data_IF_505553470981
#
_entry.id   IF_505553470981
#
_cell.length_a   1.000
_cell.length_b   1.000
_cell.length_c   1.000
_cell.angle_alpha   90.00
_cell.angle_beta   90.00
_cell.angle_gamma   90.00
#
_symmetry.space_group_name_H-M   'P 1'
#
loop_
_entity.id
_entity.type
_entity.pdbx_description
1 polymer ?
#
# COMPACT_ATOMS: atom_id res chain seq x y z
N UNK A 1 -3.01 8.23 -18.13
CA UNK A 1 -3.11 7.66 -16.78
C UNK A 1 -1.68 6.56 -16.86
N UNK A 2 -1.61 5.29 -17.20
CA UNK A 2 -0.87 4.23 -17.35
C UNK A 2 0.69 4.97 -17.38
N UNK A 3 1.21 6.11 -18.16
CA UNK A 3 2.41 6.28 -18.56
C UNK A 3 2.77 6.81 -16.76
N UNK A 4 2.39 7.49 -16.35
CA UNK A 4 2.21 8.31 -14.93
C UNK A 4 2.83 7.29 -14.08
N UNK A 5 2.09 6.43 -14.01
CA UNK A 5 2.31 4.88 -13.40
C UNK A 5 4.04 4.21 -13.35
N UNK A 6 4.08 3.95 -14.63
CA UNK A 6 5.21 3.41 -14.93
C UNK A 6 6.29 4.35 -14.76
N UNK A 7 6.22 5.53 -14.90
CA UNK A 7 7.37 6.63 -14.71
C UNK A 7 7.43 6.43 -13.00
N UNK A 8 6.46 6.51 -12.44
CA UNK A 8 6.16 6.81 -10.63
C UNK A 8 6.79 5.51 -9.95
N UNK A 9 7.15 4.28 -10.53
CA UNK A 9 7.48 3.19 -9.81
C UNK A 9 8.86 3.12 -10.03
N UNK A 10 9.39 3.23 -11.52
CA UNK A 10 10.84 3.47 -12.00
C UNK A 10 11.42 4.94 -11.62
N UNK A 11 10.87 6.04 -10.64
CA UNK A 11 10.99 7.04 -10.65
C UNK A 11 11.43 6.74 -8.33
N UNK A 12 10.35 5.75 -7.59
CA UNK A 12 10.70 5.41 -6.61
C UNK A 12 11.83 4.15 -6.49
N UNK A 13 11.78 3.47 -7.73
CA UNK A 13 12.98 2.10 -7.60
C UNK A 13 13.98 3.15 -7.56
N UNK A 14 14.19 3.88 -8.55
CA UNK A 14 15.90 4.50 -8.25
C UNK A 14 15.98 5.68 -7.08
N UNK A 15 15.16 6.18 -6.61
CA UNK A 15 15.17 7.01 -5.40
C UNK A 15 15.56 6.57 -4.22
N UNK A 16 15.04 5.09 -3.97
CA UNK A 16 15.17 4.20 -2.71
C UNK A 16 16.67 3.30 -2.88
N UNK A 17 17.28 3.35 -4.17
CA UNK A 17 18.61 2.90 -4.10
C UNK A 17 19.79 4.53 -4.01
N UNK A 18 20.37 4.33 -2.72
CA UNK A 18 21.77 5.13 -2.68
C UNK A 18 22.35 5.11 -3.59
N UNK A 19 23.31 6.32 -4.26
CA UNK A 19 24.51 5.85 -5.06
C UNK A 19 25.60 5.12 -4.42
N UNK A 20 26.06 4.41 -5.34
CA UNK A 20 27.17 3.32 -4.48
C UNK A 20 26.44 2.21 -3.95
N UNK A 21 25.25 2.18 -3.28
CA UNK A 21 24.73 0.45 -3.25
C UNK A 21 24.57 -0.57 -4.24
N UNK A 22 24.86 -1.50 -3.79
CA UNK A 22 24.65 -2.56 -4.80
C UNK A 22 23.51 -2.68 -5.29
N UNK A 23 23.13 -3.53 -6.17
CA UNK A 23 21.50 -3.64 -7.00
C UNK A 23 20.52 -4.88 -5.91
N UNK A 24 21.48 -5.86 -5.27
CA UNK A 24 20.60 -6.55 -4.78
C UNK A 24 19.64 -5.64 -3.92
N UNK A 25 20.54 -4.60 -3.20
CA UNK A 25 19.04 -3.69 -2.13
C UNK A 25 17.94 -2.86 -3.12
N UNK A 26 17.85 -3.40 -4.31
CA UNK A 26 16.60 -2.36 -4.78
C UNK A 26 15.14 -3.44 -4.54
N UNK A 27 14.44 -2.74 -3.69
CA UNK A 27 13.09 -2.59 -2.97
C UNK A 27 12.31 -2.68 -4.23
N UNK A 28 11.55 -4.19 -4.27
CA UNK A 28 10.17 -4.70 -4.70
C UNK A 28 9.17 -3.38 -4.81
N UNK A 29 8.61 -2.88 -5.53
CA UNK A 29 7.74 -1.95 -5.23
C UNK A 29 6.01 -2.25 -6.09
N UNK A 30 5.11 -1.68 -5.17
CA UNK A 30 3.48 -1.80 -4.72
C UNK A 30 3.12 -0.32 -5.14
N UNK A 31 2.26 -0.24 -6.65
CA UNK A 31 1.84 1.06 -6.97
C UNK A 31 -0.17 0.67 -6.72
N UNK A 32 -0.35 1.34 -5.99
CA UNK A 32 -1.43 0.96 -5.59
C UNK A 32 -2.62 2.07 -6.08
N UNK A 33 -3.23 2.32 -6.85
CA UNK A 33 -4.01 3.34 -7.32
C UNK A 33 -5.83 3.15 -7.55
N UNK A 34 -5.86 4.41 -6.21
CA UNK A 34 -7.67 4.00 -6.13
C UNK A 34 -7.86 5.25 -7.40
N UNK A 35 -8.81 5.04 -7.68
CA UNK A 35 -9.60 5.31 -9.45
C UNK A 35 -11.15 5.72 -8.71
N UNK A 36 -11.28 7.07 -9.54
CA UNK A 36 -12.80 7.08 -8.87
C UNK A 36 -13.93 7.37 -10.58
N UNK A 37 -12.95 6.78 -11.44
CA UNK A 37 -13.35 7.08 -12.86
C UNK A 37 -13.05 5.16 -13.75
N UNK A 38 -13.94 4.50 -14.08
CA UNK A 38 -14.04 3.82 -14.66
C UNK A 38 -12.76 3.63 -15.72
N UNK A 39 -12.13 2.41 -15.89
CA UNK A 39 -10.55 2.27 -16.16
C UNK A 39 -11.23 0.57 -17.25
N UNK A 40 -12.68 -0.14 -17.17
CA UNK A 40 -12.21 -1.54 -18.14
C UNK A 40 -13.84 -0.92 -18.84
N UNK A 41 -13.62 -1.06 -20.07
CA UNK A 41 -15.14 -0.63 -20.90
C UNK A 41 -16.33 -2.58 -20.32
N UNK A 42 -15.61 -3.25 -20.07
CA UNK A 42 -16.23 -4.35 -19.77
C UNK A 42 -16.13 -4.93 -18.77
N UNK A 43 -15.77 -4.05 -17.52
CA UNK A 43 -15.27 -4.67 -16.20
C UNK A 43 -15.93 -5.55 -15.39
N UNK A 44 -15.70 -6.86 -14.75
CA UNK A 44 -16.76 -7.65 -14.51
C UNK A 44 -16.24 -7.84 -12.50
N UNK A 45 -14.84 -6.95 -12.38
CA UNK A 45 -14.24 -7.06 -11.04
C UNK A 45 -13.59 -5.65 -11.19
N UNK A 46 -13.62 -4.91 -9.42
CA UNK A 46 -12.88 -3.60 -9.10
C UNK A 46 -11.85 -4.19 -8.35
N UNK A 47 -10.69 -5.12 -8.63
CA UNK A 47 -9.23 -4.95 -8.40
C UNK A 47 -8.57 -5.52 -9.57
N UNK A 48 -8.06 -5.26 -10.33
CA UNK A 48 -7.26 -5.63 -11.82
C UNK A 48 -5.39 -5.50 -11.48
N UNK A 49 -5.08 -7.06 -10.86
CA UNK A 49 -4.01 -6.82 -10.95
C UNK A 49 -2.49 -6.65 -12.27
N UNK A 50 -1.88 -5.72 -12.25
CA UNK A 50 -0.81 -5.95 -13.30
C UNK A 50 0.55 -6.08 -12.74
N UNK A 51 1.02 -7.25 -13.39
CA UNK A 51 2.51 -7.65 -12.30
C UNK A 51 3.04 -8.33 -13.99
N UNK A 52 4.37 -8.42 -14.02
CA UNK A 52 5.52 -8.55 -15.03
C UNK A 52 5.37 -10.37 -15.09
N UNK A 53 5.04 -10.46 -16.21
CA UNK A 53 5.40 -12.20 -16.29
C UNK A 53 6.21 -12.53 -17.87
N UNK A 54 6.72 -13.56 -17.98
CA UNK A 54 7.87 -14.16 -18.62
C UNK A 54 7.08 -15.08 -19.09
N UNK A 55 7.20 -15.72 -20.60
CA UNK A 55 6.86 -16.32 -21.79
C UNK A 55 7.95 -16.16 -22.90
N UNK A 56 7.76 -17.34 -23.07
CA UNK A 56 8.43 -18.12 -24.25
C UNK A 56 8.06 -17.27 -25.65
N UNK A 57 8.65 -16.00 -26.35
CA UNK A 57 8.17 -15.63 -27.74
C UNK A 57 7.56 -16.66 -28.28
N UNK A 58 7.95 -17.34 -29.19
CA UNK A 58 7.58 -18.77 -29.86
C UNK A 58 6.97 -19.15 -29.55
N UNK A 59 6.53 -19.76 -28.33
CA UNK A 59 6.17 -21.05 -27.62
C UNK A 59 4.81 -20.19 -26.77
N UNK A 60 4.50 -19.23 -26.56
CA UNK A 60 4.02 -18.66 -25.54
C UNK A 60 3.52 -19.02 -24.32
N UNK A 61 4.25 -20.56 -24.16
CA UNK A 61 4.61 -20.83 -22.75
C UNK A 61 5.16 -20.00 -21.35
N UNK A 62 4.61 -19.80 -20.17
CA UNK A 62 4.71 -19.21 -19.23
C UNK A 62 6.83 -20.05 -18.44
N UNK A 63 7.24 -18.83 -18.51
CA UNK A 63 9.22 -19.28 -17.92
C UNK A 63 8.98 -19.07 -16.76
N UNK A 64 9.65 -20.70 -15.84
CA UNK A 64 9.73 -20.59 -14.75
C UNK A 64 11.35 -20.33 -14.74
N UNK A 65 11.77 -19.06 -14.24
CA UNK A 65 13.34 -18.60 -13.96
C UNK A 65 14.39 -19.24 -13.01
N UNK A 66 14.83 -18.97 -13.29
CA UNK A 66 16.03 -20.06 -11.95
C UNK A 66 16.29 -19.24 -10.66
N UNK A 67 15.94 -19.70 -10.06
CA UNK A 67 16.44 -19.71 -8.36
C UNK A 67 17.39 -18.34 -8.13
N UNK A 68 18.49 -18.83 -8.95
CA UNK A 68 19.77 -17.56 -9.10
C UNK A 68 19.89 -16.96 -9.99
N UNK A 69 18.59 -16.11 -10.50
CA UNK A 69 18.38 -15.02 -11.02
C UNK A 69 17.40 -14.15 -10.22
N UNK A 70 16.69 -14.72 -9.63
CA UNK A 70 15.85 -14.35 -8.54
C UNK A 70 16.46 -13.98 -7.35
N UNK A 71 17.53 -14.13 -6.77
CA UNK A 71 18.10 -14.41 -5.71
C UNK A 71 17.74 -14.89 -4.38
N UNK A 72 18.63 -15.20 -3.24
CA UNK A 72 18.23 -15.78 -2.25
C UNK A 72 17.08 -15.45 -2.05
N UNK A 73 16.34 -16.56 -1.07
CA UNK A 73 14.68 -16.74 -1.06
C UNK A 73 14.91 -15.89 0.41
N UNK A 74 14.72 -14.88 0.99
CA UNK A 74 13.77 -13.97 1.49
C UNK A 74 13.12 -14.25 1.57
N UNK A 75 12.73 -15.03 3.08
CA UNK A 75 11.52 -15.90 3.48
C UNK A 75 9.84 -14.98 3.58
N UNK A 76 9.57 -14.45 2.51
CA UNK A 76 7.78 -14.10 2.71
C UNK A 76 7.75 -13.74 1.25
N UNK A 77 6.83 -14.53 0.09
CA UNK A 77 6.73 -14.36 -0.91
C UNK A 77 6.83 -13.77 -2.71
N UNK A 78 8.00 -13.00 -2.38
CA UNK A 78 8.36 -12.55 -3.64
C UNK A 78 10.02 -13.05 -4.09
N UNK A 79 9.78 -13.24 -5.10
CA UNK A 79 10.57 -14.19 -6.20
C UNK A 79 10.97 -12.86 -7.37
N UNK A 80 10.63 -11.90 -7.25
CA UNK A 80 10.68 -11.36 -8.30
C UNK A 80 10.82 -9.09 -7.47
N UNK A 81 11.43 -8.68 -8.46
CA UNK A 81 11.81 -7.44 -7.72
C UNK A 81 11.11 -6.37 -9.04
N UNK A 82 10.61 -6.50 -9.73
CA UNK A 82 9.48 -6.11 -10.78
C UNK A 82 8.41 -5.46 -10.25
N UNK A 83 7.87 -4.36 -10.79
CA UNK A 83 6.83 -3.70 -9.85
C UNK A 83 5.40 -4.28 -10.04
N UNK A 84 4.44 -4.11 -8.87
CA UNK A 84 3.10 -4.46 -9.41
C UNK A 84 2.56 -3.52 -9.27
N UNK A 85 1.26 -3.41 -10.49
CA UNK A 85 0.37 -2.32 -9.88
C UNK A 85 -1.59 -3.04 -9.79
N UNK A 86 -1.97 -2.33 -9.21
CA UNK A 86 -3.58 -2.42 -8.37
C UNK A 86 -3.78 -1.21 -8.74
N UNK A 87 -4.68 -1.57 -9.84
CA UNK A 87 -5.96 -0.62 -9.88
C UNK A 87 -7.04 -0.74 -9.22
N UNK A 88 -7.52 0.17 -8.65
CA UNK A 88 -9.21 -0.28 -7.69
C UNK A 88 -9.64 0.60 -8.15
N UNK A 89 -11.05 0.48 -9.00
CA UNK A 89 -12.01 1.19 -8.94
C UNK A 89 -12.97 1.25 -8.15
N UNK A 90 -12.78 2.34 -7.20
CA UNK A 90 -14.06 2.47 -5.98
C UNK A 90 -15.66 2.47 -6.30
N UNK A 91 -15.61 3.16 -7.60
CA UNK A 91 -17.25 3.03 -8.36
C UNK A 91 -17.66 1.35 -8.40
N UNK A 92 -16.85 0.88 -9.27
CA UNK A 92 -17.41 -0.73 -9.07
C UNK A 92 -17.21 -1.80 -7.92
N UNK A 93 -16.68 -1.33 -7.03
CA UNK A 93 -17.21 -2.12 -5.32
C UNK A 93 -18.31 -2.30 -4.95
N UNK A 94 -18.81 -3.22 -5.11
CA UNK A 94 -20.11 -3.75 -4.80
C UNK A 94 -20.43 -3.45 -3.88
N UNK A 95 -19.73 -3.05 -2.87
CA UNK A 95 -19.62 -2.83 -1.17
C UNK A 95 -19.89 -4.14 -0.41
N UNK A 96 -19.80 -5.19 -0.98
CA UNK A 96 -19.72 -6.79 -0.28
C UNK A 96 -18.13 -6.91 0.35
N UNK A 97 -18.29 -7.15 1.70
CA UNK A 97 -16.73 -7.26 2.15
C UNK A 97 -16.56 -8.36 2.86
N UNK A 98 -15.54 -9.22 1.83
CA UNK A 98 -15.48 -10.52 1.97
C UNK A 98 -14.17 -10.80 2.80
N UNK A 99 -13.00 -9.80 2.45
CA UNK A 99 -11.57 -10.15 3.07
C UNK A 99 -11.44 -8.64 3.57
N UNK A 100 -10.23 -8.45 4.03
CA UNK A 100 -9.20 -7.41 4.79
C UNK A 100 -8.91 -6.56 3.37
N UNK A 101 -8.74 -7.03 2.46
CA UNK A 101 -8.78 -5.84 1.11
C UNK A 101 -9.79 -5.62 1.37
N UNK A 102 -10.87 -6.42 0.64
CA UNK A 102 -12.27 -5.18 0.51
C UNK A 102 -12.25 -4.51 1.73
N UNK A 103 -11.85 -4.58 3.50
CA UNK A 103 -12.52 -3.32 4.55
C UNK A 103 -11.36 -2.26 3.85
N UNK A 104 -10.59 -2.35 3.15
CA UNK A 104 -10.18 -0.92 2.58
C UNK A 104 -10.41 -0.31 1.86
N UNK A 105 -10.91 -1.24 0.81
CA UNK A 105 -11.97 -0.88 -0.20
C UNK A 105 -12.95 -0.10 0.06
N UNK A 106 -13.94 -0.47 0.99
CA UNK A 106 -15.30 -0.31 1.65
C UNK A 106 -15.06 1.12 2.26
N UNK A 107 -13.52 1.49 3.02
CA UNK A 107 -13.09 2.36 3.81
C UNK A 107 -13.05 4.00 2.74
N UNK A 108 -12.07 3.05 1.79
CA UNK A 108 -11.81 4.61 1.43
C UNK A 108 -12.93 5.22 0.17
N UNK A 109 -13.99 4.14 -0.43
CA UNK A 109 -15.21 4.53 -0.84
C UNK A 109 -16.14 5.49 -0.11
N UNK A 110 -15.89 5.06 1.20
CA UNK A 110 -17.26 5.81 2.46
C UNK A 110 -16.71 6.95 3.21
N UNK A 111 -15.50 6.56 3.06
CA UNK A 111 -14.06 7.87 3.81
C UNK A 111 -14.52 7.82 5.51
N UNK A 112 -14.63 5.99 6.02
CA UNK A 112 -15.10 5.46 7.00
C UNK A 112 -14.94 4.29 7.54
N UNK A 113 -14.30 4.03 8.45
CA UNK A 113 -13.79 3.16 9.06
C UNK A 113 -14.77 2.02 10.15
N UNK A 114 -15.35 0.89 9.97
CA UNK A 114 -16.39 0.16 10.99
C UNK A 114 -15.48 -0.39 11.89
N UNK A 115 -16.29 -0.34 13.30
CA UNK A 115 -15.19 -0.70 14.61
C UNK A 115 -15.24 -2.28 14.49
N UNK A 116 -16.56 -3.00 13.07
CA UNK A 116 -15.72 -4.60 13.20
C UNK A 116 -14.61 -4.38 12.30
N UNK A 117 -14.50 -3.91 11.93
CA UNK A 117 -13.08 -3.86 10.70
C UNK A 117 -11.75 -4.01 11.20
N UNK A 118 -11.23 -5.27 10.86
CA UNK A 118 -9.68 -6.01 11.79
C UNK A 118 -8.72 -6.28 10.47
N UNK A 119 -8.55 -5.82 9.56
CA UNK A 119 -7.77 -5.62 8.55
C UNK A 119 -6.31 -5.14 9.09
N UNK A 120 -5.08 -5.87 8.76
CA UNK A 120 -3.97 -5.11 9.14
C UNK A 120 -3.40 -3.74 9.14
N UNK A 121 -3.16 -2.79 10.24
CA UNK A 121 -3.66 -1.37 10.42
C UNK A 121 -4.62 -0.59 9.90
N UNK A 122 -5.96 -1.22 9.84
CA UNK A 122 -7.09 -0.23 9.27
C UNK A 122 -7.18 0.80 10.55
N UNK A 123 -6.93 0.54 11.73
CA UNK A 123 -7.23 0.89 12.64
C UNK A 123 -6.55 2.72 12.74
N UNK A 124 -5.28 2.62 12.24
CA UNK A 124 -4.08 3.75 11.72
C UNK A 124 -5.33 4.87 10.75
N UNK A 125 -6.21 3.96 9.68
CA UNK A 125 -7.04 5.25 9.00
C UNK A 125 -7.93 5.29 9.47
N UNK A 126 -8.22 4.86 10.25
CA UNK A 126 -9.82 4.83 11.33
C UNK A 126 -9.13 6.40 11.91
N UNK A 127 -8.60 6.43 12.84
CA UNK A 127 -7.80 7.56 13.86
C UNK A 127 -7.83 8.59 12.74
N UNK A 128 -6.93 8.61 11.33
CA UNK A 128 -7.08 9.65 10.99
C UNK A 128 -8.51 10.30 10.60
N UNK A 129 -9.00 9.60 9.47
CA UNK A 129 -10.53 9.85 9.66
C UNK A 129 -11.20 10.40 10.66
N UNK A 130 -11.24 9.63 11.94
CA UNK A 130 -12.03 10.49 12.84
C UNK A 130 -11.17 12.04 13.02
N UNK A 131 -9.79 12.14 13.52
CA UNK A 131 -9.02 12.96 13.14
C UNK A 131 -9.67 14.16 12.08
N UNK A 132 -9.93 14.22 11.21
CA UNK A 132 -9.79 15.07 10.03
C UNK A 132 -11.51 15.20 10.15
N UNK A 133 -12.48 14.74 10.90
CA UNK A 133 -14.14 14.68 11.45
C UNK A 133 -14.17 15.67 11.95
N UNK A 134 -13.14 16.63 12.96
CA UNK A 134 -13.12 16.44 14.18
C UNK A 134 -12.84 18.89 13.51
N UNK A 135 -13.86 19.41 14.59
CA UNK A 135 -13.68 20.56 14.31
C UNK A 135 -12.20 21.22 15.05
N UNK A 136 -12.07 21.93 14.79
CA UNK A 136 -11.01 23.23 14.94
C UNK A 136 -10.54 22.89 16.90
N UNK A 137 -11.70 22.80 17.23
CA UNK A 137 -11.63 23.97 18.65
C UNK A 137 -11.07 21.76 19.55
N UNK A 138 -11.75 20.82 18.64
CA UNK A 138 -11.20 19.74 18.83
C UNK A 138 -10.13 18.93 18.54
N UNK A 139 -9.69 19.50 17.49
CA UNK A 139 -8.18 19.02 16.99
C UNK A 139 -7.25 19.74 17.97
N UNK A 140 -7.69 20.68 18.28
CA UNK A 140 -6.77 21.67 19.56
C UNK A 140 -6.67 20.83 20.77
N UNK A 141 -7.94 20.67 21.19
CA UNK A 141 -8.13 19.47 22.54
C UNK A 141 -7.16 18.52 22.30
N UNK A 142 -7.32 17.52 21.10
CA UNK A 142 -6.48 16.52 20.77
C UNK A 142 -5.14 16.97 20.34
N UNK A 143 -4.56 17.87 19.99
CA UNK A 143 -2.93 17.55 19.26
C UNK A 143 -2.11 17.85 21.19
N UNK A 144 -3.25 18.98 21.67
CA UNK A 144 -2.40 19.02 23.14
C UNK A 144 -2.04 17.81 24.00
N UNK A 145 -3.64 17.24 23.90
CA UNK A 145 -3.39 15.71 24.65
C UNK A 145 -2.59 14.91 24.00
N UNK A 146 -1.86 15.03 22.52
CA UNK A 146 -1.22 13.93 21.77
C UNK A 146 0.06 14.60 22.40
N UNK A 147 0.50 15.90 22.62
CA UNK A 147 1.89 16.23 22.83
C UNK A 147 1.92 16.30 24.51
N UNK A 148 1.28 16.23 25.14
CA UNK A 148 1.34 15.97 26.78
C UNK A 148 1.50 14.45 26.86
N UNK A 149 1.26 13.83 26.21
CA UNK A 149 1.24 12.31 26.40
C UNK A 149 2.85 11.49 25.76
N UNK A 150 2.96 12.50 24.77
CA UNK A 150 4.72 12.08 23.92
C UNK A 150 5.21 12.74 25.23
N UNK A 151 5.07 13.93 25.43
CA UNK A 151 5.88 14.59 26.45
C UNK A 151 6.12 14.11 27.59
N UNK A 152 5.32 13.07 28.64
CA UNK A 152 4.95 11.93 29.46
C UNK A 152 6.02 10.66 28.91
N UNK A 153 5.76 10.16 28.29
CA UNK A 153 6.69 9.12 27.58
C UNK A 153 7.79 9.16 27.68
N UNK A 154 8.04 10.40 26.92
CA UNK A 154 10.24 10.77 26.99
C UNK A 154 10.31 11.26 28.01
N UNK A 155 9.99 11.16 29.51
CA UNK A 155 10.23 11.50 31.01
C UNK A 155 10.15 9.97 31.24
N UNK A 156 9.14 9.19 31.08
CA UNK A 156 9.32 7.86 31.30
C UNK A 156 10.63 7.11 30.79
N UNK A 157 10.74 6.84 29.34
CA UNK A 157 11.93 6.72 28.48
C UNK A 157 13.12 7.16 29.19
N UNK A 158 13.42 8.41 29.53
CA UNK A 158 14.64 9.04 29.76
C UNK A 158 15.01 8.08 30.98
N UNK A 159 13.75 8.35 32.20
CA UNK A 159 13.80 7.67 33.83
C UNK A 159 14.10 6.10 33.92
N UNK A 160 13.89 5.70 32.58
CA UNK A 160 14.41 3.71 32.59
C UNK A 160 15.69 3.93 31.84
N UNK A 161 16.37 4.47 31.40
CA UNK A 161 17.80 4.84 30.93
C UNK A 161 19.42 4.96 31.70
N UNK A 162 18.24 5.80 33.10
CA UNK A 162 19.30 6.14 33.89
C UNK A 162 18.94 5.33 34.97
#
# INVERSE_FOLDING_TARGET
YLKRLAYGTAKTIVEHLKLGEPYTKVKKVYSISLLYFDVSRDGDDYIYHGKTEFAGFHTHNPVTLKNSLVGDEIRVGETNVFPEYYLIPLESFPNIVRDDLDQWVWAFKNNEVLDEFTAPGIGALKEKLDYLKMSEREKREYDTFIDYARSAWGMIDNARRE
#
